data_IF_377502509219
#
_entry.id   IF_377502509219
#
_cell.length_a   1.000
_cell.length_b   1.000
_cell.length_c   1.000
_cell.angle_alpha   90.00
_cell.angle_beta   90.00
_cell.angle_gamma   90.00
#
_symmetry.space_group_name_H-M   'P 1'
#
loop_
_entity.id
_entity.type
_entity.pdbx_description
1 polymer ?
#
# COMPACT_ATOMS: atom_id res chain seq x y z
N UNK A 1 14.57 -0.15 -1.34
CA UNK A 1 14.83 1.26 -1.88
C UNK A 1 15.65 1.73 -0.93
N UNK A 2 16.45 2.85 -2.08
CA UNK A 2 17.60 3.86 -2.15
C UNK A 2 16.97 4.71 -1.85
N UNK A 3 17.24 6.18 -1.01
CA UNK A 3 17.09 7.30 -1.13
C UNK A 3 17.63 8.33 -2.31
N UNK A 4 16.72 8.78 -3.05
CA UNK A 4 17.35 9.59 -4.19
C UNK A 4 17.98 11.09 -4.13
N UNK A 5 17.90 11.29 -3.27
CA UNK A 5 18.06 12.66 -2.50
C UNK A 5 18.93 12.44 -1.35
N UNK A 6 20.12 13.44 -1.09
CA UNK A 6 21.10 13.77 0.25
C UNK A 6 21.19 15.21 0.42
N UNK A 7 21.55 15.66 1.46
CA UNK A 7 21.77 16.84 1.91
C UNK A 7 23.49 16.83 1.96
N UNK A 8 23.98 17.85 1.63
CA UNK A 8 25.77 18.00 2.40
C UNK A 8 25.93 19.57 2.63
N UNK A 9 26.66 20.07 3.09
CA UNK A 9 27.43 21.27 3.74
C UNK A 9 27.52 21.92 2.05
N UNK A 10 27.35 23.32 1.82
CA UNK A 10 27.59 24.21 1.08
C UNK A 10 28.75 23.85 0.13
N UNK A 11 28.90 23.56 -1.06
CA UNK A 11 30.01 23.52 -1.73
C UNK A 11 30.99 21.79 -1.48
N UNK A 12 30.31 20.91 -0.94
CA UNK A 12 30.52 20.03 -0.78
C UNK A 12 29.68 18.97 -1.61
N UNK A 13 30.10 17.73 -1.82
CA UNK A 13 29.58 16.75 -2.73
C UNK A 13 28.59 16.17 -1.78
N UNK A 14 27.70 15.67 -2.30
CA UNK A 14 27.04 14.50 -1.40
C UNK A 14 27.48 12.90 -1.92
N UNK A 15 27.93 12.82 -0.99
CA UNK A 15 28.49 11.23 -1.40
C UNK A 15 27.57 10.08 -1.04
N UNK A 16 26.91 8.72 -1.38
CA UNK A 16 26.22 7.78 -0.57
C UNK A 16 26.40 6.66 -1.73
N UNK A 17 26.61 5.54 -0.83
CA UNK A 17 26.85 4.30 -1.02
C UNK A 17 25.64 4.06 -2.18
N UNK A 18 25.43 2.98 -3.31
CA UNK A 18 23.99 3.02 -3.44
C UNK A 18 24.69 1.25 -3.87
N UNK A 19 23.43 0.49 -3.23
CA UNK A 19 23.86 -1.31 -3.91
C UNK A 19 23.82 -1.54 -5.03
N UNK A 20 24.71 -2.00 -5.98
CA UNK A 20 25.03 -2.33 -7.37
C UNK A 20 24.52 -4.01 -7.29
N UNK A 21 23.85 -4.40 -8.44
CA UNK A 21 23.62 -5.85 -8.71
C UNK A 21 21.99 -6.11 -9.20
N UNK A 22 21.40 -7.33 -8.83
CA UNK A 22 20.46 -7.13 -9.79
C UNK A 22 18.63 -7.24 -8.42
N UNK A 23 17.90 -5.93 -8.78
CA UNK A 23 17.17 -6.01 -7.92
C UNK A 23 15.62 -7.28 -8.12
N UNK A 24 16.09 -7.34 -6.74
CA UNK A 24 14.43 -8.41 -6.63
C UNK A 24 13.08 -7.20 -6.20
N UNK A 25 12.21 -7.58 -7.22
CA UNK A 25 10.94 -7.02 -6.96
C UNK A 25 10.07 -7.52 -5.64
N UNK A 26 9.69 -6.63 -4.71
CA UNK A 26 9.13 -7.18 -3.59
C UNK A 26 7.53 -5.99 -3.79
N UNK A 27 6.57 -6.67 -3.78
CA UNK A 27 5.12 -5.96 -3.56
C UNK A 27 4.70 -5.90 -2.52
N UNK A 28 4.16 -4.99 -1.96
CA UNK A 28 3.42 -4.57 -0.76
C UNK A 28 2.06 -3.88 -1.10
N UNK A 29 0.73 -4.89 -0.70
CA UNK A 29 -0.67 -4.83 -0.77
C UNK A 29 -0.97 -4.07 0.80
N UNK A 30 -1.89 -3.57 0.81
CA UNK A 30 -2.71 -3.10 2.21
C UNK A 30 -4.00 -3.09 1.53
N UNK A 31 -4.99 -2.81 2.80
CA UNK A 31 -6.46 -1.76 2.62
C UNK A 31 -6.20 -0.86 3.72
N UNK A 32 -6.39 0.16 3.26
CA UNK A 32 -6.83 1.47 4.15
C UNK A 32 -8.16 1.35 4.79
N UNK A 33 -8.49 1.60 5.81
CA UNK A 33 -9.66 1.84 6.59
C UNK A 33 -9.77 3.40 7.22
N UNK A 34 -10.57 3.56 7.62
CA UNK A 34 -10.70 5.31 8.59
C UNK A 34 -9.51 5.30 9.82
N UNK A 35 -9.65 4.19 10.53
CA UNK A 35 -9.38 4.19 11.69
C UNK A 35 -7.47 3.24 11.97
N UNK A 36 -7.12 2.68 10.73
CA UNK A 36 -5.67 1.17 10.56
C UNK A 36 -5.99 1.23 8.94
N UNK A 37 -4.48 0.67 8.65
CA UNK A 37 -4.07 0.21 7.54
C UNK A 37 -4.23 -1.56 7.91
N UNK A 38 -4.66 -2.28 7.32
CA UNK A 38 -5.55 -3.40 7.46
C UNK A 38 -5.54 -4.16 6.56
N UNK A 39 -4.99 -5.77 6.09
CA UNK A 39 -5.26 -6.81 5.21
C UNK A 39 -3.67 -6.39 4.73
N UNK A 40 -2.94 -6.42 5.29
CA UNK A 40 -1.17 -6.24 4.44
C UNK A 40 -0.14 -7.38 3.90
N UNK A 41 -0.13 -7.52 2.73
CA UNK A 41 0.25 -8.51 2.31
C UNK A 41 2.17 -8.00 1.95
N UNK A 42 2.81 -8.99 1.47
CA UNK A 42 4.13 -9.02 1.42
C UNK A 42 4.52 -10.10 0.41
N UNK A 43 4.53 -9.34 -0.82
CA UNK A 43 5.00 -10.90 -1.84
C UNK A 43 6.15 -10.49 -2.49
N UNK A 44 7.20 -12.03 -2.50
CA UNK A 44 8.16 -11.46 -3.31
C UNK A 44 8.06 -11.85 -4.47
N UNK A 45 7.86 -10.93 -5.43
CA UNK A 45 7.59 -10.95 -6.40
C UNK A 45 6.48 -9.57 -7.03
N UNK A 46 6.30 -9.48 -8.31
CA UNK A 46 5.61 -8.74 -9.14
C UNK A 46 4.27 -9.49 -8.65
N UNK A 47 2.98 -8.63 -8.65
CA UNK A 47 1.37 -8.34 -8.76
C UNK A 47 0.92 -8.44 -10.07
N UNK A 48 0.65 -9.81 -10.03
CA UNK A 48 -0.42 -9.98 -11.30
C UNK A 48 -2.09 -10.22 -10.25
N UNK A 49 -2.77 -10.44 -11.38
CA UNK A 49 -4.39 -10.64 -11.63
C UNK A 49 -4.45 -12.25 -10.55
N UNK A 50 -3.64 -13.57 -10.28
CA UNK A 50 -3.75 -14.21 -9.69
C UNK A 50 -3.19 -14.52 -8.28
N UNK A 51 -2.58 -13.62 -7.80
CA UNK A 51 -2.17 -13.25 -7.15
C UNK A 51 -2.87 -12.16 -6.44
N UNK A 52 -3.37 -11.16 -7.21
CA UNK A 52 -4.53 -10.38 -6.77
C UNK A 52 -5.91 -11.09 -6.10
N UNK A 53 -6.14 -12.19 -6.63
CA UNK A 53 -7.25 -12.68 -6.13
C UNK A 53 -7.25 -13.78 -5.38
N UNK A 54 -5.58 -14.39 -4.71
CA UNK A 54 -5.76 -14.75 -3.60
C UNK A 54 -5.24 -13.82 -2.47
N UNK A 55 -4.95 -12.77 -2.78
CA UNK A 55 -4.87 -12.14 -1.51
C UNK A 55 -6.55 -11.29 -1.35
N UNK A 56 -7.51 -10.67 -2.27
CA UNK A 56 -8.44 -10.60 -1.93
C UNK A 56 -9.23 -11.49 -1.23
N UNK A 57 -9.23 -13.20 -1.33
CA UNK A 57 -9.77 -14.28 -0.80
C UNK A 57 -8.83 -14.54 0.41
N UNK A 58 -7.97 -14.55 0.87
CA UNK A 58 -7.19 -15.26 2.06
C UNK A 58 -6.30 -14.00 2.64
N UNK A 59 -6.72 -12.86 2.49
CA UNK A 59 -6.26 -11.61 3.23
C UNK A 59 -7.54 -10.66 3.21
N UNK A 60 -7.37 -9.76 2.21
CA UNK A 60 -8.34 -9.01 2.45
C UNK A 60 -10.32 -9.38 2.71
N UNK A 61 -10.58 -10.55 2.23
CA UNK A 61 -11.74 -11.00 2.73
C UNK A 61 -12.22 -11.30 3.88
N UNK A 62 -11.16 -11.46 4.65
CA UNK A 62 -11.28 -12.15 6.43
C UNK A 62 -11.52 -11.02 6.95
N UNK A 63 -11.04 -9.85 6.48
CA UNK A 63 -11.03 -8.56 7.48
C UNK A 63 -12.81 -7.33 7.19
N UNK A 64 -13.10 -8.01 5.72
CA UNK A 64 -14.73 -7.71 5.55
C UNK A 64 -15.75 -7.44 6.50
N UNK A 65 -16.29 -6.45 6.84
CA UNK A 65 -17.95 -6.67 7.37
C UNK A 65 -19.01 -6.11 6.38
N UNK A 66 -20.23 -7.13 6.39
CA UNK A 66 -21.25 -6.36 5.69
C UNK A 66 -21.21 -5.25 5.40
N UNK A 67 -21.74 -4.74 4.28
CA UNK A 67 -22.13 -3.05 4.70
C UNK A 67 -20.51 -2.66 4.08
N UNK A 68 -19.82 -2.95 4.16
CA UNK A 68 -18.34 -2.11 3.65
C UNK A 68 -18.21 -1.87 2.10
N UNK A 69 -18.17 -1.03 1.93
CA UNK A 69 -17.32 -0.27 0.29
C UNK A 69 -15.76 -0.38 0.23
N UNK A 70 -15.31 -1.56 -0.27
CA UNK A 70 -14.01 -1.57 -1.20
C UNK A 70 -14.08 -0.43 -2.52
N UNK A 71 -13.29 0.23 -2.31
CA UNK A 71 -12.89 1.07 -3.71
C UNK A 71 -11.42 0.56 -3.92
N UNK A 72 -11.01 0.50 -5.20
CA UNK A 72 -9.92 0.10 -5.48
C UNK A 72 -9.46 0.96 -7.11
N UNK A 73 -8.53 1.14 -7.44
CA UNK A 73 -8.32 1.74 -8.67
C UNK A 73 -8.48 0.92 -9.59
N UNK A 74 -8.60 1.41 -11.18
CA UNK A 74 -8.80 0.76 -12.30
C UNK A 74 -7.76 -0.01 -13.00
N UNK A 75 -6.81 -0.49 -12.24
CA UNK A 75 -5.56 -1.75 -12.90
C UNK A 75 -6.48 -2.58 -13.64
N UNK A 76 -6.01 -3.37 -14.57
CA UNK A 76 -6.16 -4.70 -15.24
C UNK A 76 -6.21 -5.56 -14.40
N UNK A 77 -5.10 -5.63 -13.56
CA UNK A 77 -5.08 -7.13 -12.47
C UNK A 77 -6.02 -6.89 -11.15
N UNK A 78 -6.72 -6.02 -10.96
CA UNK A 78 -7.80 -5.91 -10.01
C UNK A 78 -9.17 -5.89 -10.49
N UNK A 79 -8.97 -6.38 -12.15
CA UNK A 79 -10.46 -6.77 -12.91
C UNK A 79 -10.98 -8.43 -12.45
N UNK A 80 -9.72 -9.01 -11.94
CA UNK A 80 -9.51 -10.34 -12.29
C UNK A 80 -11.05 -11.52 -12.02
N UNK A 81 -11.48 -11.89 -12.98
CA UNK A 81 -12.85 -12.67 -12.35
C UNK A 81 -12.14 -13.56 -11.36
N UNK A 82 -13.63 -13.35 -10.15
CA UNK A 82 -14.01 -14.03 -9.00
C UNK A 82 -13.29 -13.15 -8.40
N UNK A 83 -12.80 -11.48 -8.68
CA UNK A 83 -12.93 -10.36 -7.13
C UNK A 83 -13.84 -9.90 -6.83
N UNK A 84 -14.91 -9.73 -7.62
CA UNK A 84 -16.29 -9.15 -7.52
C UNK A 84 -17.04 -9.76 -6.29
N UNK A 85 -17.20 -11.55 -7.08
CA UNK A 85 -17.73 -12.53 -6.31
C UNK A 85 -17.23 -13.04 -4.92
N UNK A 86 -15.99 -12.54 -4.69
CA UNK A 86 -15.46 -12.60 -3.08
C UNK A 86 -15.28 -11.57 -2.32
N UNK A 87 -15.40 -10.73 -2.66
CA UNK A 87 -15.98 -9.49 -2.02
C UNK A 87 -17.61 -9.42 -1.76
N UNK A 88 -18.65 -9.68 -2.51
CA UNK A 88 -20.09 -9.56 -2.45
C UNK A 88 -20.22 -10.74 -1.45
N UNK A 89 -19.32 -12.12 -1.48
CA UNK A 89 -19.80 -13.26 -0.58
C UNK A 89 -19.30 -12.71 0.53
N UNK A 90 -18.99 -11.87 0.88
CA UNK A 90 -19.01 -10.97 2.41
C UNK A 90 -19.67 -10.18 2.52
N UNK A 91 -20.44 -9.50 1.57
CA UNK A 91 -21.52 -8.40 2.33
C UNK A 91 -21.66 -6.93 2.01
N UNK A 92 -19.96 -7.29 1.59
CA UNK A 92 -19.40 -5.79 0.74
C UNK A 92 -19.59 -5.52 -0.56
N UNK A 93 -19.56 -4.30 -0.83
CA UNK A 93 -19.86 -3.82 -2.47
C UNK A 93 -18.15 -3.35 -2.88
N UNK A 94 -17.87 -3.69 -4.04
CA UNK A 94 -16.84 -3.60 -4.66
C UNK A 94 -17.34 -2.28 -5.87
N UNK A 95 -16.07 -1.32 -5.67
CA UNK A 95 -16.39 -0.07 -6.53
C UNK A 95 -15.14 0.08 -6.96
N UNK A 96 -14.84 0.68 -8.67
CA UNK A 96 -13.40 1.00 -9.17
C UNK A 96 -13.56 2.80 -9.21
N UNK A 97 -12.72 2.60 -9.14
CA UNK A 97 -12.46 4.59 -9.33
C UNK A 97 -12.12 4.86 -10.89
N UNK A 98 -12.35 6.08 -11.34
CA UNK A 98 -12.00 6.23 -12.21
C UNK A 98 -10.91 6.18 -12.90
N UNK A 99 -10.52 5.66 -14.11
CA UNK A 99 -8.89 5.68 -14.42
C UNK A 99 -7.94 6.93 -14.13
N UNK A 100 -6.62 6.77 -14.07
CA UNK A 100 -5.47 7.91 -13.47
C UNK A 100 -6.71 9.17 -12.53
N UNK A 101 -6.88 8.41 -11.82
CA UNK A 101 -7.36 9.50 -10.06
C UNK A 101 -6.81 9.09 -9.21
N UNK A 102 -5.74 8.72 -9.08
CA UNK A 102 -5.08 8.58 -8.04
C UNK A 102 -5.20 9.85 -6.97
N UNK A 103 -5.47 10.91 -6.78
CA UNK A 103 -6.02 11.69 -6.03
C UNK A 103 -7.69 11.53 -5.23
N UNK A 104 -8.08 10.54 -5.97
CA UNK A 104 -9.77 9.72 -5.19
C UNK A 104 -9.13 8.84 -4.47
N UNK A 105 -7.93 8.27 -4.41
CA UNK A 105 -7.34 7.41 -3.97
C UNK A 105 -6.80 8.05 -2.42
N UNK A 106 -7.43 7.34 -1.60
CA UNK A 106 -6.40 8.05 0.04
C UNK A 106 -5.29 6.94 0.42
N UNK A 107 -5.20 5.36 -0.14
CA UNK A 107 -4.44 4.71 0.09
C UNK A 107 -2.99 5.24 -0.36
N UNK A 108 -2.86 5.98 -1.26
CA UNK A 108 -1.68 6.80 -1.85
C UNK A 108 -0.95 7.73 -1.63
N UNK A 109 -1.71 8.44 -0.36
CA UNK A 109 -0.99 9.08 0.97
C UNK A 109 -0.54 8.34 2.39
N UNK A 110 -1.41 7.20 2.52
CA UNK A 110 -1.00 6.06 3.53
C UNK A 110 0.77 5.67 2.42
N UNK A 111 0.56 5.02 1.27
CA UNK A 111 1.52 4.45 0.81
C UNK A 111 2.97 5.19 0.30
N UNK A 112 3.04 6.29 0.57
CA UNK A 112 3.44 7.53 -0.09
C UNK A 112 4.54 8.18 1.15
N UNK A 113 4.14 7.76 2.38
CA UNK A 113 4.71 7.56 3.89
C UNK A 113 5.73 6.67 4.44
N UNK A 114 4.91 5.34 3.61
CA UNK A 114 5.38 3.72 4.21
C UNK A 114 6.40 3.41 3.42
N UNK A 115 6.40 4.15 1.97
CA UNK A 115 7.62 4.61 0.65
C UNK A 115 8.97 5.38 1.73
N UNK A 116 8.43 6.32 2.16
CA UNK A 116 9.47 7.33 3.07
C UNK A 116 10.09 6.24 4.51
N UNK A 117 9.01 5.78 4.87
CA UNK A 117 9.76 5.10 6.24
C UNK A 117 10.66 3.94 5.37
N UNK A 118 9.95 3.34 4.94
CA UNK A 118 11.13 1.92 3.82
C UNK A 118 12.39 2.33 3.34
N UNK A 119 12.68 3.61 2.87
CA UNK A 119 13.82 4.62 2.43
C UNK A 119 15.12 4.79 3.77
N UNK A 120 14.03 4.84 4.63
CA UNK A 120 15.02 5.24 5.91
C UNK A 120 15.39 4.08 6.72
N UNK A 121 14.42 2.80 6.63
CA UNK A 121 14.80 1.87 6.88
C UNK A 121 16.35 1.23 6.24
N UNK A 122 16.49 1.65 4.77
CA UNK A 122 17.33 0.84 4.15
C UNK A 122 17.36 -0.10 4.27
N UNK A 123 16.54 -1.38 4.30
CA UNK A 123 16.30 -2.45 4.34
C UNK A 123 16.89 -3.31 3.40
N UNK A 124 18.13 -4.12 3.27
CA UNK A 124 18.74 -4.85 2.45
C UNK A 124 18.89 -6.41 2.07
N UNK A 125 17.89 -6.68 3.24
CA UNK A 125 17.85 -8.22 3.02
C UNK A 125 15.96 -8.63 2.99
N UNK A 126 15.71 -9.53 3.00
CA UNK A 126 14.02 -9.82 2.87
C UNK A 126 13.59 -10.04 4.13
N UNK A 127 14.80 -10.38 5.39
CA UNK A 127 13.84 -10.50 6.93
C UNK A 127 14.40 -8.72 7.22
N UNK A 128 14.59 -8.08 7.01
CA UNK A 128 15.08 -7.16 7.17
C UNK A 128 13.76 -5.73 6.81
N UNK A 129 13.29 -6.05 5.22
CA UNK A 129 12.40 -5.23 4.69
C UNK A 129 10.97 -6.03 5.52
N UNK A 130 11.03 -7.38 6.20
CA UNK A 130 9.45 -7.51 6.24
C UNK A 130 9.36 -7.00 8.29
N UNK A 131 10.24 -6.95 8.90
CA UNK A 131 10.23 -5.95 9.89
C UNK A 131 10.26 -4.22 10.17
N UNK A 132 10.99 -3.85 8.54
CA UNK A 132 10.85 -2.32 8.50
C UNK A 132 9.26 -2.30 8.38
N UNK A 133 8.72 -3.00 7.22
CA UNK A 133 7.55 -3.01 6.95
C UNK A 133 6.23 -3.13 8.57
N UNK A 134 6.51 -4.57 8.90
CA UNK A 134 5.70 -4.15 10.07
C UNK A 134 6.11 -3.04 11.05
N UNK A 135 7.55 -2.43 11.07
CA UNK A 135 7.63 -1.19 12.26
C UNK A 135 7.03 -0.09 11.63
N UNK A 136 6.90 -0.03 10.00
CA UNK A 136 5.95 1.00 9.44
C UNK A 136 4.49 1.58 9.55
N UNK A 137 3.97 -0.09 9.59
CA UNK A 137 3.01 -0.22 9.96
C UNK A 137 1.77 0.34 11.06
N UNK A 138 2.73 -0.12 12.29
CA UNK A 138 2.83 0.31 13.58
C UNK A 138 2.72 1.70 13.95
N UNK A 139 3.51 2.79 12.55
CA UNK A 139 3.19 3.92 13.20
C UNK A 139 1.68 4.83 12.67
N UNK A 140 1.06 4.39 11.43
CA UNK A 140 -0.41 4.63 11.57
C UNK A 140 -0.74 4.94 12.42
N UNK A 141 -1.59 6.04 12.84
CA UNK A 141 -2.54 6.39 13.73
C UNK A 141 -3.96 6.55 13.24
N UNK A 142 -4.70 6.12 13.74
CA UNK A 142 -6.23 6.33 13.58
C UNK A 142 -6.51 7.73 12.74
N UNK A 143 -6.13 8.86 13.40
CA UNK A 143 -6.39 10.71 13.23
C UNK A 143 -5.41 10.40 11.46
N UNK A 144 -4.37 10.07 11.55
CA UNK A 144 -3.63 9.69 10.38
C UNK A 144 -4.87 9.33 9.41
N UNK A 145 -5.08 8.09 9.24
CA UNK A 145 -5.57 7.07 8.64
C UNK A 145 -6.88 7.85 8.14
N UNK A 146 -8.04 8.65 9.14
CA UNK A 146 -8.79 9.46 8.77
C UNK A 146 -8.75 10.47 7.93
N UNK A 147 -7.46 11.40 7.78
CA UNK A 147 -6.87 12.59 7.81
C UNK A 147 -6.58 12.01 6.10
N UNK A 148 -6.60 11.10 5.74
CA UNK A 148 -6.37 10.59 4.05
C UNK A 148 -7.56 10.33 3.41
N UNK A 149 -8.55 9.94 4.34
CA UNK A 149 -9.78 10.17 4.07
C UNK A 149 -10.86 11.55 3.41
N UNK A 150 -10.38 12.31 4.93
CA UNK A 150 -10.60 13.65 4.43
C UNK A 150 -9.76 14.39 3.28
N UNK A 151 -8.87 14.18 2.89
CA UNK A 151 -7.84 14.67 2.03
C UNK A 151 -8.68 14.29 0.81
N UNK A 152 -9.32 12.98 0.52
CA UNK A 152 -9.46 12.54 -1.11
C UNK A 152 -11.31 12.89 -0.50
N UNK A 153 -11.54 13.37 -0.03
CA UNK A 153 -13.07 14.08 0.02
C UNK A 153 -13.78 13.23 0.41
N UNK A 154 -13.62 11.53 0.76
CA UNK A 154 -14.76 10.81 1.35
C UNK A 154 -14.84 10.84 3.20
N UNK A 155 -14.59 11.93 3.57
CA UNK A 155 -14.64 11.96 5.49
C UNK A 155 -15.32 13.77 5.29
N UNK A 156 -16.36 14.32 5.86
CA UNK A 156 -16.66 15.66 6.25
C UNK A 156 -16.50 15.80 7.99
N UNK A 157 -15.51 17.05 8.19
CA UNK A 157 -15.94 17.47 9.49
C UNK A 157 -16.64 17.39 10.50
#
# INVERSE_FOLDING_TARGET
>A
MTRLYGRSQIGERCLAKVPYGHWQTATFIAALRHDRLSAPWLLDGPMDGDAFLIYVREVLCPELQSGDMVIIDNLSCHKVQGVAEAIAARGAQLLYLPAYSPDLNPIEMAFSKLKALLRQAAARHWPDLIEAVFHALGTFSADQCLNFFRHAQYATD
#
